data_IF_042012860554
#
_entry.id   IF_042012860554
#
_cell.length_a   1.000
_cell.length_b   1.000
_cell.length_c   1.000
_cell.angle_alpha   90.00
_cell.angle_beta   90.00
_cell.angle_gamma   90.00
#
_symmetry.space_group_name_H-M   'P 1'
#
loop_
_entity.id
_entity.type
_entity.pdbx_description
1 polymer ?
#
# COMPACT_ATOMS: atom_id res chain seq x y z
N UNK A 1 14.26 4.35 0.21
CA UNK A 1 14.23 2.89 -0.60
C UNK A 1 12.81 3.67 -1.58
N UNK A 2 11.68 3.66 -0.82
CA UNK A 2 10.24 4.57 -1.65
C UNK A 2 10.82 5.21 -2.52
N UNK A 3 11.36 6.28 -2.62
CA UNK A 3 11.53 7.15 -3.87
C UNK A 3 12.46 6.62 -5.07
N UNK A 4 13.36 5.42 -4.66
CA UNK A 4 13.45 5.10 -5.63
C UNK A 4 12.81 4.42 -6.56
N UNK A 5 12.26 3.41 -5.55
CA UNK A 5 11.01 2.64 -7.00
C UNK A 5 10.39 3.50 -7.69
N UNK A 6 9.65 4.77 -7.15
CA UNK A 6 8.44 5.14 -7.88
C UNK A 6 9.68 5.86 -8.71
N UNK A 7 10.85 6.26 -8.76
CA UNK A 7 11.72 7.32 -9.99
C UNK A 7 11.76 5.88 -11.03
N UNK A 8 12.63 4.14 -10.46
CA UNK A 8 12.58 3.40 -11.41
C UNK A 8 11.44 2.78 -12.33
N UNK A 9 9.96 3.01 -11.46
CA UNK A 9 9.24 2.53 -11.84
C UNK A 9 8.41 3.32 -13.20
N UNK A 10 8.94 4.85 -12.56
CA UNK A 10 8.53 6.43 -13.89
C UNK A 10 9.71 5.87 -15.10
N UNK A 11 10.90 5.77 -14.77
CA UNK A 11 11.55 5.39 -15.92
C UNK A 11 12.15 3.93 -16.83
N UNK A 12 11.19 3.29 -16.21
CA UNK A 12 11.45 1.93 -16.65
C UNK A 12 9.57 1.87 -17.72
N UNK A 13 8.89 2.42 -17.20
CA UNK A 13 7.39 2.47 -17.71
C UNK A 13 7.53 3.43 -19.08
N UNK A 14 8.14 5.04 -18.49
CA UNK A 14 8.40 5.81 -20.00
C UNK A 14 9.52 5.36 -21.27
N UNK A 15 10.48 4.71 -20.17
CA UNK A 15 11.32 3.85 -21.64
C UNK A 15 10.82 3.29 -22.41
N UNK A 16 10.11 2.20 -21.72
CA UNK A 16 9.17 1.14 -22.41
C UNK A 16 8.66 1.91 -23.67
N UNK A 17 7.41 2.62 -22.70
CA UNK A 17 6.80 3.25 -24.18
C UNK A 17 7.38 3.87 -25.12
N UNK A 18 8.48 4.06 -24.81
CA UNK A 18 9.72 5.23 -26.31
C UNK A 18 10.21 4.00 -27.08
N UNK A 19 10.48 2.79 -26.25
CA UNK A 19 11.42 1.95 -27.19
C UNK A 19 10.46 1.03 -27.84
N UNK A 20 9.05 0.93 -27.09
CA UNK A 20 7.95 0.63 -28.58
C UNK A 20 6.93 1.11 -28.83
N UNK A 21 7.31 2.71 -29.02
CA UNK A 21 6.30 3.49 -29.74
C UNK A 21 4.71 3.69 -29.70
N UNK A 22 4.82 3.12 -28.19
CA UNK A 22 3.76 3.37 -27.24
C UNK A 22 2.65 1.99 -27.27
N UNK A 23 3.34 0.48 -27.93
CA UNK A 23 2.47 -0.80 -27.66
C UNK A 23 2.59 -0.66 -26.16
N UNK A 24 3.72 -0.76 -25.55
CA UNK A 24 3.06 -0.98 -24.00
C UNK A 24 2.17 -0.61 -23.61
N UNK A 25 1.51 0.96 -23.65
CA UNK A 25 0.30 1.44 -23.40
C UNK A 25 -0.46 0.49 -23.21
N UNK A 26 -1.31 -0.45 -23.87
CA UNK A 26 -2.37 -1.68 -23.97
C UNK A 26 -1.95 -2.22 -22.37
N UNK A 27 -0.92 -2.69 -22.25
CA UNK A 27 -0.37 -3.65 -21.18
C UNK A 27 -0.38 -2.71 -19.93
N UNK A 28 0.34 -1.22 -19.65
CA UNK A 28 -0.26 -0.71 -18.21
C UNK A 28 -1.42 0.03 -18.23
N UNK A 29 -2.51 0.20 -19.40
CA UNK A 29 -3.24 0.35 -19.12
C UNK A 29 -4.52 -0.87 -18.56
N UNK A 30 -4.33 -2.11 -19.05
CA UNK A 30 -4.51 -3.24 -18.46
C UNK A 30 -4.26 -3.71 -17.18
N UNK A 31 -2.38 -3.28 -16.64
CA UNK A 31 -2.28 -3.36 -15.33
C UNK A 31 -2.85 -2.05 -14.29
N UNK A 32 -3.21 -1.08 -15.16
CA UNK A 32 -3.71 -0.04 -14.21
C UNK A 32 -5.30 -0.25 -14.09
N UNK A 33 -6.02 -0.85 -14.66
CA UNK A 33 -7.04 -1.35 -14.08
C UNK A 33 -7.42 -1.92 -13.48
N UNK A 34 -6.60 -2.82 -12.65
CA UNK A 34 -6.62 -3.25 -11.43
C UNK A 34 -6.39 -2.37 -10.57
N UNK A 35 -6.26 -1.26 -10.51
CA UNK A 35 -6.10 -0.34 -8.97
C UNK A 35 -6.94 -0.50 -8.04
N UNK A 36 -8.00 0.13 -8.41
CA UNK A 36 -9.00 0.12 -7.95
C UNK A 36 -9.51 -1.23 -6.95
N UNK A 37 -9.73 -2.18 -7.73
CA UNK A 37 -9.36 -3.85 -7.23
C UNK A 37 -8.01 -3.12 -5.80
N UNK A 38 -7.11 -3.29 -6.34
CA UNK A 38 -6.10 -3.29 -5.02
C UNK A 38 -6.46 -1.96 -4.03
N UNK A 39 -7.05 -0.94 -3.94
CA UNK A 39 -7.33 -0.27 -3.38
C UNK A 39 -8.46 -0.69 -2.11
N UNK A 40 -9.17 -1.14 -2.84
CA UNK A 40 -10.31 -1.60 -2.18
C UNK A 40 -9.56 -2.62 -1.35
N UNK A 41 -8.68 -3.72 -1.53
CA UNK A 41 -7.93 -4.88 -0.90
C UNK A 41 -7.33 -4.47 0.08
N UNK A 42 -6.62 -3.27 -0.08
CA UNK A 42 -5.75 -2.82 0.61
C UNK A 42 -6.46 -2.19 1.75
N UNK A 43 -7.91 -1.28 1.24
CA UNK A 43 -8.34 -0.84 2.51
C UNK A 43 -8.87 -1.71 3.52
N UNK A 44 -9.49 -2.83 2.77
CA UNK A 44 -10.10 -3.87 3.82
C UNK A 44 -9.50 -4.44 4.66
N UNK A 45 -7.85 -4.56 4.15
CA UNK A 45 -6.87 -5.31 4.60
C UNK A 45 -6.32 -4.49 5.92
N UNK A 46 -6.18 -3.12 5.63
CA UNK A 46 -6.21 -2.02 6.79
C UNK A 46 -6.98 -2.62 7.83
N UNK A 47 -8.23 -2.38 7.67
CA UNK A 47 -9.48 -2.30 8.90
C UNK A 47 -9.14 -3.61 9.61
N UNK A 48 -9.22 -4.78 8.58
CA UNK A 48 -9.07 -5.95 9.40
C UNK A 48 -7.69 -6.18 10.40
N UNK A 49 -6.78 -5.36 10.03
CA UNK A 49 -4.89 -5.81 10.58
C UNK A 49 -5.44 -4.17 12.17
N UNK A 50 -6.37 -3.25 11.63
CA UNK A 50 -6.63 -2.36 13.01
C UNK A 50 -7.47 -2.83 14.17
N UNK A 51 -8.47 -3.52 13.29
CA UNK A 51 -9.47 -4.46 14.23
C UNK A 51 -8.66 -5.79 15.45
N UNK A 52 -7.65 -6.52 14.75
CA UNK A 52 -6.69 -7.27 15.23
C UNK A 52 -6.11 -6.74 16.18
N UNK A 53 -5.05 -5.60 15.79
CA UNK A 53 -3.77 -5.15 16.65
C UNK A 53 -4.88 -4.74 17.62
N UNK A 54 -5.99 -4.10 17.82
CA UNK A 54 -7.07 -3.63 18.71
C UNK A 54 -7.10 -5.01 19.68
N UNK A 55 -7.77 -5.90 19.00
CA UNK A 55 -8.09 -6.79 20.03
C UNK A 55 -7.22 -7.71 21.16
N UNK A 56 -5.37 -7.25 20.70
CA UNK A 56 -4.62 -7.90 20.98
C UNK A 56 -4.51 -7.30 22.56
N UNK A 57 -4.16 -5.74 21.86
CA UNK A 57 -3.87 -4.68 22.50
C UNK A 57 -4.66 -4.97 24.11
N UNK A 58 -6.44 -4.67 23.55
CA UNK A 58 -7.22 -5.46 24.90
C UNK A 58 -7.05 -6.78 25.41
N UNK A 59 -6.68 -7.47 25.03
CA UNK A 59 -6.21 -8.77 25.23
C UNK A 59 -4.69 -9.25 26.06
N UNK A 60 -4.14 -8.23 26.04
CA UNK A 60 -2.66 -7.97 26.77
C UNK A 60 -2.93 -6.99 27.69
N UNK A 61 -3.57 -5.95 27.90
CA UNK A 61 -4.03 -5.13 28.75
C UNK A 61 -4.68 -5.85 30.20
N UNK A 62 -5.37 -6.94 30.27
CA UNK A 62 -5.75 -7.91 31.13
C UNK A 62 -4.60 -9.01 31.80
N UNK A 63 -3.12 -8.96 31.15
CA UNK A 63 -2.49 -9.79 31.54
C UNK A 63 -1.87 -9.74 32.46
N UNK A 64 -1.56 -10.71 33.82
CA UNK A 64 -0.75 -10.13 34.64
C UNK A 64 0.36 -10.61 34.36
N UNK A 65 1.54 -9.35 34.47
CA UNK A 65 3.03 -10.16 33.86
C UNK A 65 4.28 -8.79 34.37
N UNK A 66 4.77 -9.17 33.67
CA UNK A 66 6.14 -7.77 33.73
C UNK A 66 5.49 -6.43 33.58
N UNK A 67 4.86 -4.98 34.03
CA UNK A 67 4.20 -4.15 33.38
C UNK A 67 4.74 -3.34 33.00
N UNK A 68 6.27 -3.41 32.96
CA UNK A 68 7.25 -2.50 32.14
C UNK A 68 7.29 -3.38 30.59
N UNK A 69 7.44 -4.45 30.41
CA UNK A 69 7.36 -5.40 29.05
C UNK A 69 5.68 -5.02 28.41
N UNK A 70 4.85 -5.15 29.23
CA UNK A 70 3.46 -5.09 28.80
C UNK A 70 3.16 -3.26 27.98
N UNK A 71 3.55 -2.77 28.83
CA UNK A 71 3.36 -1.28 28.47
C UNK A 71 4.35 -0.77 26.88
N UNK A 72 5.53 -1.41 27.37
CA UNK A 72 6.07 -1.30 25.72
C UNK A 72 5.80 -1.98 24.84
N UNK A 73 5.12 -3.02 24.97
CA UNK A 73 4.82 -4.08 23.55
C UNK A 73 3.00 -3.50 23.33
N UNK A 74 2.29 -2.62 24.25
CA UNK A 74 1.21 -1.77 23.92
C UNK A 74 1.49 -0.49 23.15
N UNK A 75 2.78 0.46 23.21
CA UNK A 75 3.55 1.29 22.88
C UNK A 75 3.22 0.95 21.28
N UNK A 76 4.35 -0.57 21.13
CA UNK A 76 4.60 -1.08 19.91
C UNK A 76 3.12 -1.14 19.33
N UNK A 77 2.59 -2.14 19.82
CA UNK A 77 0.61 -2.03 19.63
C UNK A 77 0.21 -0.43 18.66
N UNK A 78 0.09 0.77 19.52
CA UNK A 78 -0.36 1.87 19.43
C UNK A 78 0.45 2.21 18.09
N UNK A 79 1.41 2.43 17.95
CA UNK A 79 2.26 2.51 16.64
C UNK A 79 2.21 1.84 15.27
N UNK A 80 1.72 0.57 15.58
CA UNK A 80 1.02 -0.29 14.32
C UNK A 80 0.16 0.14 14.00
N UNK A 81 -0.81 0.19 14.91
CA UNK A 81 -2.26 1.12 14.42
C UNK A 81 -2.36 2.24 13.99
N UNK A 82 -1.49 2.93 14.18
CA UNK A 82 -1.16 4.58 13.67
C UNK A 82 -0.62 4.39 12.09
N UNK A 83 0.24 3.46 12.04
CA UNK A 83 1.04 3.20 10.60
C UNK A 83 0.23 2.40 9.72
N UNK A 84 -0.89 1.61 10.05
CA UNK A 84 -2.25 1.00 9.46
C UNK A 84 -2.92 2.26 8.85
N UNK A 85 -3.16 2.91 10.06
CA UNK A 85 -4.59 4.13 9.28
C UNK A 85 -3.97 4.76 8.43
N UNK A 86 -2.30 6.00 8.55
CA UNK A 86 -1.97 6.18 7.30
C UNK A 86 -1.53 5.99 6.79
N UNK A 87 -1.14 4.07 6.07
CA UNK A 87 -1.25 3.82 5.26
C UNK A 87 -2.00 3.38 4.23
N UNK A 88 -3.48 2.67 4.93
CA UNK A 88 -4.57 3.05 4.30
C UNK A 88 -5.30 4.56 3.27
N UNK A 89 -5.23 5.53 4.51
CA UNK A 89 -4.86 7.13 4.23
C UNK A 89 -3.61 7.49 2.61
N UNK A 90 -2.75 6.59 2.80
CA UNK A 90 -2.13 7.04 1.69
C UNK A 90 -2.62 6.28 -0.12
N UNK A 91 -2.94 4.76 0.54
CA UNK A 91 -3.26 4.12 -0.78
C UNK A 91 -4.47 5.32 -1.14
N UNK A 92 -5.78 5.28 -0.05
CA UNK A 92 -7.05 6.41 -0.70
C UNK A 92 -6.31 7.47 -1.68
N UNK A 93 -5.52 8.28 -1.27
CA UNK A 93 -4.97 9.29 -1.86
C UNK A 93 -4.34 8.90 -3.10
N UNK A 94 -3.33 7.81 -3.29
CA UNK A 94 -2.61 7.31 -4.61
C UNK A 94 -3.77 7.00 -6.07
N UNK A 95 -4.81 6.13 -5.14
CA UNK A 95 -5.94 6.24 -6.02
C UNK A 95 -6.70 7.63 -6.24
N UNK A 96 -7.03 8.18 -5.61
CA UNK A 96 -7.70 9.64 -5.53
C UNK A 96 -6.65 10.27 -7.26
N UNK A 97 -5.47 10.37 -7.04
CA UNK A 97 -4.25 10.69 -8.03
C UNK A 97 -4.27 10.21 -9.22
N UNK A 98 -4.43 8.60 -9.16
CA UNK A 98 -4.75 8.19 -10.63
C UNK A 98 -5.94 8.16 -11.08
N UNK A 99 -7.26 8.69 -10.23
CA UNK A 99 -8.24 8.75 -11.06
C UNK A 99 -8.21 9.94 -11.62
N UNK A 100 -8.00 11.16 -11.46
CA UNK A 100 -7.41 12.58 -11.31
C UNK A 100 -6.33 12.40 -12.64
N UNK A 101 -5.39 11.87 -12.62
CA UNK A 101 -4.82 11.36 -14.05
C UNK A 101 -5.49 11.11 -15.48
N UNK A 102 -6.24 10.13 -14.85
CA UNK A 102 -6.64 9.40 -15.75
C UNK A 102 -7.76 10.33 -16.34
N UNK A 103 -8.34 10.98 -15.45
CA UNK A 103 -9.41 12.00 -16.22
C UNK A 103 -8.52 13.35 -17.17
N UNK A 104 -7.30 13.12 -16.61
CA UNK A 104 -6.29 14.41 -17.64
C UNK A 104 -5.89 13.56 -18.95
N UNK A 105 -6.04 12.04 -18.82
CA UNK A 105 -5.19 11.75 -20.04
C UNK A 105 -6.62 11.56 -21.21
N UNK A 106 -7.90 11.58 -20.34
CA UNK A 106 -8.90 11.49 -21.72
C UNK A 106 -9.44 12.79 -21.87
N UNK A 107 -9.34 13.88 -21.16
CA UNK A 107 -9.50 15.10 -22.03
C UNK A 107 -8.56 15.58 -22.76
N UNK A 108 -7.20 15.33 -22.94
CA UNK A 108 -6.14 15.77 -23.60
C UNK A 108 -6.45 14.15 -25.05
N UNK A 109 -6.72 15.16 -26.22
CA UNK A 109 -7.15 14.06 -27.67
C UNK A 109 -5.67 13.57 -28.12
N UNK A 110 -5.95 11.90 -28.41
CA UNK A 110 -4.51 11.77 -28.53
C UNK A 110 -3.89 12.26 -29.93
N UNK A 111 -4.63 12.79 -30.79
CA UNK A 111 -4.74 13.30 -32.15
C UNK A 111 -3.78 14.23 -32.52
N UNK A 112 -3.11 14.55 -31.56
CA UNK A 112 -2.52 15.99 -31.58
C UNK A 112 -1.12 15.54 -31.12
N UNK A 113 -0.03 15.69 -32.17
CA UNK A 113 1.36 15.14 -32.51
C UNK A 113 2.12 16.19 -31.13
N UNK A 114 1.71 16.98 -30.11
CA UNK A 114 2.84 17.78 -29.59
C UNK A 114 2.44 16.99 -28.16
N UNK A 115 0.98 16.18 -27.93
CA UNK A 115 1.25 16.06 -26.94
C UNK A 115 1.23 14.03 -26.39
N UNK A 116 1.89 13.46 -27.45
CA UNK A 116 2.24 11.90 -26.83
C UNK A 116 3.29 12.08 -26.19
N UNK A 117 4.22 12.42 -26.21
CA UNK A 117 5.22 12.42 -25.09
C UNK A 117 4.58 12.90 -23.66
N UNK A 118 3.84 13.88 -23.60
CA UNK A 118 2.79 14.12 -22.03
C UNK A 118 2.16 13.40 -21.91
N UNK A 119 1.38 12.50 -22.78
CA UNK A 119 0.38 11.65 -22.27
C UNK A 119 1.75 10.50 -21.64
N UNK A 120 2.65 9.90 -22.67
CA UNK A 120 3.63 9.09 -21.89
C UNK A 120 3.96 9.06 -20.12
N UNK A 121 4.24 10.59 -20.14
CA UNK A 121 4.45 10.87 -19.07
C UNK A 121 3.18 10.69 -18.14
N UNK A 122 1.96 11.25 -18.14
CA UNK A 122 1.31 10.99 -17.34
C UNK A 122 0.55 9.32 -17.05
N UNK A 123 0.93 8.47 -18.15
CA UNK A 123 0.90 7.07 -18.22
C UNK A 123 1.61 6.84 -17.35
N UNK A 124 3.41 7.18 -17.08
CA UNK A 124 4.16 6.45 -16.63
C UNK A 124 4.29 6.98 -15.17
N UNK A 125 3.53 8.08 -15.17
CA UNK A 125 2.93 8.56 -13.35
C UNK A 125 2.15 7.75 -12.96
N UNK A 126 1.03 7.28 -13.71
CA UNK A 126 -0.29 6.41 -13.29
C UNK A 126 0.36 4.97 -12.24
N UNK A 127 1.44 4.88 -13.72
CA UNK A 127 1.94 3.33 -13.41
C UNK A 127 3.32 3.18 -12.09
N UNK A 128 3.20 4.28 -11.62
CA UNK A 128 4.34 4.71 -10.84
C UNK A 128 3.52 4.80 -9.73
N UNK A 129 2.31 5.34 -9.64
CA UNK A 129 1.40 5.08 -7.74
C UNK A 129 0.84 4.04 -7.74
N UNK A 130 0.73 2.92 -9.14
CA UNK A 130 0.09 1.38 -8.74
C UNK A 130 1.35 0.58 -8.26
N UNK A 131 2.63 0.92 -8.49
CA UNK A 131 3.39 0.10 -8.34
C UNK A 131 3.85 0.67 -6.69
N UNK A 132 3.91 1.95 -6.12
CA UNK A 132 3.97 2.52 -4.72
C UNK A 132 2.89 1.75 -4.39
N UNK A 133 1.49 1.78 -4.26
CA UNK A 133 0.40 1.12 -4.03
C UNK A 133 0.49 -0.51 -3.69
N UNK A 134 1.37 -1.03 -4.58
CA UNK A 134 1.77 -2.68 -4.30
C UNK A 134 2.95 -2.78 -3.33
N UNK A 135 3.42 -1.64 -3.23
CA UNK A 135 4.96 -1.91 -2.22
C UNK A 135 3.87 -1.27 -0.92
N UNK A 136 3.24 -0.40 -0.63
CA UNK A 136 2.59 -0.02 0.53
C UNK A 136 1.51 -1.68 1.15
N UNK A 137 1.05 -2.11 0.17
CA UNK A 137 0.29 -3.30 0.61
C UNK A 137 0.79 -4.38 1.07
N UNK A 138 2.27 -4.32 -0.04
CA UNK A 138 3.17 -5.78 0.86
C UNK A 138 3.59 -5.23 2.34
N UNK A 139 4.35 -4.07 2.58
CA UNK A 139 4.74 -3.42 3.69
C UNK A 139 3.24 -4.00 4.84
N UNK A 140 2.35 -3.71 4.67
CA UNK A 140 1.08 -3.73 5.38
C UNK A 140 1.32 -5.34 5.81
N UNK A 141 0.92 -5.99 4.23
CA UNK A 141 1.03 -7.68 4.69
C UNK A 141 2.35 -8.57 6.01
N UNK A 142 3.57 -7.60 5.38
CA UNK A 142 4.54 -8.18 6.37
C UNK A 142 3.79 -7.59 7.98
N UNK A 143 3.48 -6.46 8.19
CA UNK A 143 3.33 -5.94 9.68
C UNK A 143 1.45 -7.16 10.01
N UNK A 144 1.45 -7.22 9.29
CA UNK A 144 0.35 -8.59 9.87
C UNK A 144 0.92 -9.95 10.04
N UNK A 145 1.81 -10.21 9.14
CA UNK A 145 2.47 -11.62 9.67
C UNK A 145 3.18 -11.08 11.05
N UNK A 146 3.77 -10.64 11.27
CA UNK A 146 4.65 -10.04 12.20
C UNK A 146 3.53 -9.91 13.70
N UNK A 147 2.34 -8.86 13.35
CA UNK A 147 1.20 -9.38 14.66
C UNK A 147 0.88 -10.66 14.88
N UNK A 148 0.42 -11.28 13.77
CA UNK A 148 0.33 -12.73 13.86
C UNK A 148 1.45 -13.16 14.72
N UNK A 149 2.62 -13.39 14.67
CA UNK A 149 3.75 -14.14 15.48
C UNK A 149 3.15 -13.77 16.41
N UNK A 150 3.52 -12.70 17.10
CA UNK A 150 3.38 -11.88 18.55
C UNK A 150 1.80 -12.86 19.58
N UNK A 151 0.93 -12.75 18.31
CA UNK A 151 -0.21 -13.11 19.46
C UNK A 151 -0.04 -14.82 19.65
N UNK A 152 0.77 -15.32 18.39
CA UNK A 152 1.29 -17.06 18.91
C UNK A 152 1.95 -16.95 19.97
N UNK A 153 3.15 -16.02 20.60
CA UNK A 153 3.32 -16.09 21.58
C UNK A 153 2.83 -16.15 22.28
N UNK A 154 1.73 -14.87 22.38
CA UNK A 154 1.32 -14.43 23.75
C UNK A 154 0.13 -16.04 24.18
N UNK A 155 -0.21 -16.21 23.34
CA UNK A 155 -0.87 -17.84 23.69
C UNK A 155 -0.09 -18.97 24.05
N UNK A 156 0.79 -19.24 23.29
CA UNK A 156 1.74 -20.03 24.15
C UNK A 156 1.95 -19.87 25.45
N UNK A 157 2.52 -18.16 25.91
CA UNK A 157 2.62 -17.97 27.46
C UNK A 157 1.62 -18.42 28.21
N UNK A 158 0.50 -17.95 27.76
CA UNK A 158 -0.73 -18.19 28.65
C UNK A 158 -1.28 -19.85 28.73
N UNK A 159 -0.25 -20.77 27.84
CA UNK A 159 -0.69 -22.33 28.23
C UNK A 159 0.60 -22.61 29.21
N UNK A 160 1.54 -22.31 29.11
CA UNK A 160 2.66 -22.68 30.31
C UNK A 160 2.66 -22.28 31.39
N UNK A 161 1.42 -21.29 31.79
CA UNK A 161 1.22 -20.80 32.91
C UNK A 161 0.23 -21.19 33.86
N UNK A 162 -0.84 -22.41 33.06
CA UNK A 162 -1.72 -22.94 33.51
C UNK A 162 -0.64 -24.88 34.03
#
# INVERSE_FOLDING_TARGET
MVGFYIIASLIISFASLHATDGVAEAIFSEILSAFSALAIFATALSVALFNYVDNISKDLSVVEGDADKISAALIGLATLKKEVIVNAGLILALLIMELALKGISKSTSPDSTPFQDFYWVILSLRFSFFTLALLAVSEQIRGLLVAIDYRNVIHAGKRSNK
#
